data_IF_503486399382
#
_entry.id   IF_503486399382
#
_cell.length_a   1.000
_cell.length_b   1.000
_cell.length_c   1.000
_cell.angle_alpha   90.00
_cell.angle_beta   90.00
_cell.angle_gamma   90.00
#
_symmetry.space_group_name_H-M   'P 1'
#
loop_
_entity.id
_entity.type
_entity.pdbx_description
1 polymer ?
#
# COMPACT_ATOMS: atom_id res chain seq x y z
N UNK A 1 22.61 71.07 -26.85
CA UNK A 1 23.25 70.24 -25.42
C UNK A 1 21.94 69.20 -25.69
N UNK A 2 22.65 67.72 -26.07
CA UNK A 2 21.64 66.79 -26.31
C UNK A 2 21.54 65.95 -24.85
N UNK A 3 20.64 65.85 -24.33
CA UNK A 3 20.36 64.84 -23.01
C UNK A 3 20.22 63.35 -23.71
N UNK A 4 20.93 62.15 -23.54
CA UNK A 4 20.39 61.43 -24.13
C UNK A 4 19.39 60.65 -22.59
N UNK A 5 18.45 60.12 -22.20
CA UNK A 5 17.62 59.36 -21.53
C UNK A 5 18.14 58.03 -21.78
N UNK A 6 18.78 57.42 -20.49
CA UNK A 6 19.21 55.96 -20.38
C UNK A 6 17.90 55.01 -19.84
N UNK A 7 17.18 54.36 -20.34
CA UNK A 7 15.53 53.79 -19.89
C UNK A 7 16.81 52.25 -19.30
N UNK A 8 16.52 52.13 -18.22
CA UNK A 8 16.95 51.09 -17.62
C UNK A 8 16.12 49.95 -17.45
N UNK A 9 16.01 48.97 -18.07
CA UNK A 9 14.96 47.89 -18.24
C UNK A 9 15.51 46.83 -17.31
N UNK A 10 14.76 46.74 -16.38
CA UNK A 10 14.78 45.92 -14.44
C UNK A 10 14.21 45.12 -15.74
N UNK A 11 14.66 43.81 -15.96
CA UNK A 11 14.27 42.45 -16.28
C UNK A 11 13.78 41.68 -14.70
N UNK A 12 12.44 41.54 -14.25
CA UNK A 12 12.19 40.91 -13.25
C UNK A 12 12.12 39.40 -13.44
N UNK A 13 12.83 38.85 -12.93
CA UNK A 13 12.94 37.07 -13.80
C UNK A 13 11.91 36.89 -12.24
N UNK A 14 10.94 36.41 -12.79
CA UNK A 14 9.80 35.67 -11.93
C UNK A 14 10.40 34.34 -11.93
N UNK A 15 11.41 34.00 -10.63
CA UNK A 15 11.10 32.77 -10.27
C UNK A 15 10.52 31.90 -9.75
N UNK A 16 9.68 31.44 -10.99
CA UNK A 16 8.81 30.05 -10.38
C UNK A 16 9.09 29.28 -9.98
N UNK A 17 9.01 29.50 -8.38
CA UNK A 17 9.03 28.51 -7.34
C UNK A 17 8.02 27.39 -7.38
N UNK A 18 7.96 26.24 -8.28
CA UNK A 18 7.67 25.21 -8.53
C UNK A 18 7.14 24.33 -7.14
N UNK A 19 5.97 25.01 -6.03
CA UNK A 19 5.67 24.67 -4.84
C UNK A 19 5.32 22.70 -5.05
N UNK A 20 6.21 22.31 -5.31
CA UNK A 20 6.04 20.99 -4.80
C UNK A 20 5.50 20.58 -3.95
N UNK A 21 4.22 19.68 -4.27
CA UNK A 21 3.33 19.51 -3.35
C UNK A 21 3.44 18.69 -2.12
N UNK A 22 3.37 19.09 -1.33
CA UNK A 22 3.92 18.09 -0.02
C UNK A 22 2.52 17.60 0.53
N UNK A 23 1.21 17.48 -0.40
CA UNK A 23 0.22 17.29 0.68
C UNK A 23 0.52 15.12 0.44
N UNK A 24 1.51 14.97 -0.55
CA UNK A 24 0.87 13.86 -0.58
C UNK A 24 2.57 12.90 -0.14
N UNK A 25 3.31 13.25 0.49
CA UNK A 25 4.16 13.40 1.27
C UNK A 25 3.97 12.51 2.69
N UNK A 26 2.77 12.25 3.20
CA UNK A 26 2.62 11.90 4.32
C UNK A 26 1.37 10.41 4.19
N UNK A 27 1.26 9.96 2.68
CA UNK A 27 0.71 8.63 2.52
C UNK A 27 1.49 7.79 1.55
N UNK A 28 1.68 6.89 2.55
CA UNK A 28 2.45 5.80 2.21
C UNK A 28 1.30 4.43 1.64
N UNK A 29 1.99 2.90 1.34
CA UNK A 29 1.46 2.04 1.04
C UNK A 29 1.96 0.88 1.44
N UNK A 30 1.18 -0.50 2.09
CA UNK A 30 1.88 -1.63 2.37
C UNK A 30 0.89 -2.73 1.68
N UNK A 31 1.73 -3.44 1.79
CA UNK A 31 1.27 -5.33 0.91
C UNK A 31 1.25 -6.12 2.48
N UNK A 32 0.31 -6.53 2.71
CA UNK A 32 0.49 -7.32 3.78
C UNK A 32 -0.64 -8.51 3.71
N UNK A 33 0.14 -9.80 3.78
CA UNK A 33 -0.33 -11.58 3.52
C UNK A 33 -0.82 -12.11 5.04
N UNK A 34 -2.11 -12.10 5.49
CA UNK A 34 -2.22 -12.66 6.90
C UNK A 34 -3.57 -13.57 6.91
N UNK A 35 -3.54 -14.16 5.68
CA UNK A 35 -4.74 -15.71 5.42
C UNK A 35 -5.74 -14.73 5.09
N UNK A 36 -6.62 -15.21 5.12
CA UNK A 36 -7.70 -14.90 4.61
C UNK A 36 -8.15 -12.95 4.43
N UNK A 37 -8.15 -12.54 3.43
CA UNK A 37 -7.99 -11.11 2.76
C UNK A 37 -9.33 -10.13 3.50
N UNK A 38 -10.31 -10.73 3.17
CA UNK A 38 -12.14 -10.26 3.39
C UNK A 38 -11.84 -9.70 5.30
N UNK A 39 -11.61 -10.66 6.02
CA UNK A 39 -11.23 -10.49 7.27
C UNK A 39 -9.99 -9.45 7.48
N UNK A 40 -9.22 -9.24 6.91
CA UNK A 40 -7.86 -8.26 6.94
C UNK A 40 -7.75 -7.46 6.59
N UNK A 41 -8.64 -7.25 5.29
CA UNK A 41 -9.25 -5.66 4.69
C UNK A 41 -10.28 -5.05 5.74
N UNK A 42 -11.25 -5.30 5.98
CA UNK A 42 -11.83 -4.64 7.36
C UNK A 42 -11.40 -4.65 8.05
N UNK A 43 -10.03 -5.44 8.59
CA UNK A 43 -9.74 -4.85 9.84
C UNK A 43 -8.81 -3.73 9.73
N UNK A 44 -7.91 -3.58 8.81
CA UNK A 44 -7.18 -2.50 8.47
C UNK A 44 -8.52 -1.40 7.82
N UNK A 45 -9.18 -1.40 7.58
CA UNK A 45 -10.39 -0.07 7.20
C UNK A 45 -11.02 0.81 8.78
N UNK A 46 -10.94 -0.13 9.44
CA UNK A 46 -11.35 0.16 11.05
C UNK A 46 -10.34 1.13 11.52
N UNK A 47 -8.95 1.10 11.43
CA UNK A 47 -7.64 1.68 11.71
C UNK A 47 -7.91 3.45 11.55
N UNK A 48 -7.77 3.91 12.70
CA UNK A 48 -7.71 5.56 12.26
C UNK A 48 -6.33 6.18 11.39
N UNK A 49 -6.45 6.48 10.45
CA UNK A 49 -4.99 7.11 9.47
C UNK A 49 -5.19 6.16 8.50
N UNK A 50 -5.55 4.78 8.37
CA UNK A 50 -6.01 3.74 7.33
C UNK A 50 -6.90 4.82 6.45
N UNK A 51 -6.78 4.97 5.15
CA UNK A 51 -7.23 6.09 4.02
C UNK A 51 -7.92 5.13 3.23
N UNK A 52 -7.17 3.45 2.81
CA UNK A 52 -8.33 2.87 1.76
C UNK A 52 -7.25 1.04 1.81
N UNK A 53 -8.00 0.24 2.51
CA UNK A 53 -7.60 -0.77 1.82
C UNK A 53 -8.37 -1.67 0.77
N UNK A 54 -7.54 -2.24 0.28
CA UNK A 54 -7.90 -3.29 -1.04
C UNK A 54 -7.19 -4.61 -0.87
N UNK A 55 -8.13 -5.43 -0.87
CA UNK A 55 -8.17 -7.33 -1.34
C UNK A 55 -7.26 -7.28 -2.41
N UNK A 56 -6.33 -8.21 -2.62
CA UNK A 56 -6.12 -8.79 -3.80
C UNK A 56 -4.87 -10.23 -3.71
N UNK A 57 -3.98 -10.15 -5.02
CA UNK A 57 -3.31 -11.08 -4.99
C UNK A 57 -1.52 -10.88 -5.26
N UNK A 58 -0.72 -11.42 -4.63
CA UNK A 58 0.42 -11.11 -4.75
C UNK A 58 1.39 -12.56 -4.47
N UNK A 59 2.67 -12.57 -5.46
CA UNK A 59 3.66 -13.27 -5.00
C UNK A 59 3.71 -14.20 -6.05
N UNK A 60 2.63 -14.94 -6.44
CA UNK A 60 2.47 -16.04 -7.45
C UNK A 60 3.63 -15.84 -9.04
N UNK A 61 3.64 -17.14 -9.49
CA UNK A 61 3.80 -17.24 -10.91
C UNK A 61 2.60 -17.70 -11.44
N UNK A 62 1.97 -16.92 -13.19
CA UNK A 62 1.28 -16.96 -13.69
C UNK A 62 0.16 -16.06 -13.66
N UNK A 63 -0.68 -16.75 -14.77
CA UNK A 63 -1.74 -15.62 -15.25
C UNK A 63 -2.78 -15.29 -14.67
N UNK A 64 -3.02 -14.07 -14.23
CA UNK A 64 -4.23 -13.62 -13.57
C UNK A 64 -4.43 -14.11 -12.52
N UNK A 65 -4.62 -14.10 -11.17
CA UNK A 65 -4.63 -15.28 -10.32
C UNK A 65 -6.40 -14.19 -10.19
N UNK A 66 -7.02 -15.54 -9.84
CA UNK A 66 -8.86 -15.60 -9.29
C UNK A 66 -8.67 -16.26 -8.06
N UNK A 67 -9.84 -16.23 -7.16
CA UNK A 67 -10.00 -17.19 -6.02
C UNK A 67 -10.17 -18.62 -6.13
N UNK A 68 -10.75 -18.55 -7.39
CA UNK A 68 -11.61 -19.83 -7.87
C UNK A 68 -10.20 -20.89 -8.07
N UNK A 69 -9.01 -19.91 -8.79
CA UNK A 69 -7.53 -20.92 -9.10
C UNK A 69 -6.75 -21.02 -7.78
N UNK A 70 -6.94 -20.24 -6.70
CA UNK A 70 -5.82 -20.07 -5.64
C UNK A 70 -5.88 -21.09 -5.05
N UNK A 71 -7.58 -21.02 -4.62
CA UNK A 71 -8.00 -22.12 -3.42
C UNK A 71 -8.43 -23.25 -4.16
N UNK A 72 -7.89 -23.91 -5.64
CA UNK A 72 -7.89 -24.92 -5.80
C UNK A 72 -7.01 -25.95 -5.59
N UNK A 73 -7.50 -26.88 -5.30
CA UNK A 73 -7.03 -28.60 -4.59
C UNK A 73 -5.27 -28.70 -4.99
N UNK A 74 -5.38 -28.58 -6.20
CA UNK A 74 -4.06 -28.33 -7.05
C UNK A 74 -3.13 -27.46 -6.28
N UNK A 75 -3.44 -26.59 -6.30
CA UNK A 75 -2.61 -24.89 -5.57
C UNK A 75 -2.29 -25.31 -4.42
N UNK A 76 -3.03 -25.44 -3.46
CA UNK A 76 -2.92 -25.59 -1.89
C UNK A 76 -1.82 -25.93 -1.51
N UNK A 77 -0.66 -26.13 -1.98
CA UNK A 77 0.57 -27.01 -1.65
C UNK A 77 1.57 -26.44 -2.35
N UNK A 78 1.04 -25.91 -3.66
CA UNK A 78 2.26 -25.01 -4.72
C UNK A 78 2.56 -23.66 -4.01
N UNK A 79 4.01 -23.82 -3.96
CA UNK A 79 4.64 -22.61 -3.43
C UNK A 79 4.92 -21.54 -4.59
N UNK A 80 4.32 -21.68 -5.43
CA UNK A 80 4.28 -20.47 -6.62
C UNK A 80 2.81 -20.19 -6.66
N UNK A 81 1.88 -20.62 -5.97
CA UNK A 81 0.81 -20.12 -5.71
C UNK A 81 0.67 -18.80 -5.68
N UNK A 82 -0.03 -17.72 -5.79
CA UNK A 82 -0.12 -16.07 -5.10
C UNK A 82 -1.05 -16.40 -3.56
N UNK A 83 -0.76 -15.98 -3.29
CA UNK A 83 -1.10 -15.06 -1.64
C UNK A 83 -2.57 -14.21 -1.85
N UNK A 84 -3.68 -14.43 -1.02
CA UNK A 84 -4.24 -13.46 -0.19
C UNK A 84 -3.32 -12.53 0.46
N UNK A 85 -3.46 -10.98 -0.11
CA UNK A 85 -2.81 -9.76 0.63
C UNK A 85 -3.90 -8.73 0.55
N UNK A 86 -3.84 -8.21 1.34
CA UNK A 86 -4.13 -6.66 1.22
C UNK A 86 -3.23 -5.46 1.05
N UNK A 87 -3.49 -4.58 0.29
CA UNK A 87 -2.62 -3.13 0.24
C UNK A 87 -3.43 -2.18 0.94
N UNK A 88 -2.79 -1.68 2.15
CA UNK A 88 -3.34 -0.87 3.07
C UNK A 88 -2.58 0.95 2.71
N UNK A 89 -3.30 1.69 2.11
CA UNK A 89 -3.01 3.08 2.14
C UNK A 89 -3.18 3.52 3.46
N UNK A 90 -2.31 4.64 3.60
CA UNK A 90 -2.47 4.98 5.14
C UNK A 90 -1.58 6.50 5.11
N UNK A 91 -1.88 7.24 5.71
CA UNK A 91 -0.91 8.46 6.47
C UNK A 91 -0.33 8.41 7.67
N UNK A 92 0.87 8.08 7.63
CA UNK A 92 1.89 8.03 8.64
C UNK A 92 1.83 9.47 9.70
N UNK A 93 1.55 10.36 9.50
CA UNK A 93 1.20 11.04 10.55
C UNK A 93 0.19 10.93 11.30
N UNK A 94 -0.63 10.01 11.07
CA UNK A 94 -2.18 9.45 11.91
C UNK A 94 -1.89 7.87 12.99
N UNK A 95 -1.26 7.07 11.54
CA UNK A 95 -0.49 5.74 11.94
C UNK A 95 0.37 5.71 11.64
N UNK A 96 1.23 5.35 12.67
CA UNK A 96 2.44 4.33 12.05
C UNK A 96 2.50 3.08 11.54
N UNK A 97 3.78 3.15 11.15
CA UNK A 97 4.04 1.59 10.24
C UNK A 97 4.50 0.37 11.31
N UNK A 98 4.79 0.69 12.45
CA UNK A 98 5.02 0.17 13.74
C UNK A 98 2.97 -0.13 14.36
N UNK A 99 2.58 0.20 14.63
CA UNK A 99 0.86 0.12 14.76
C UNK A 99 0.44 -0.43 14.03
N UNK A 100 0.42 -0.54 12.28
CA UNK A 100 0.02 -1.53 11.49
C UNK A 100 0.72 -2.78 11.63
N UNK A 101 1.89 -2.86 11.64
CA UNK A 101 2.45 -3.90 12.05
C UNK A 101 2.26 -4.88 13.40
N UNK A 102 1.73 -3.51 14.67
CA UNK A 102 1.06 -4.36 15.55
C UNK A 102 -0.26 -5.07 15.27
N UNK A 103 -1.11 -4.62 14.59
CA UNK A 103 -2.57 -4.93 14.16
C UNK A 103 -2.38 -6.02 13.08
N UNK A 104 -0.81 -6.02 12.47
CA UNK A 104 -0.90 -7.52 11.76
C UNK A 104 -0.54 -8.59 12.44
N UNK A 105 0.39 -8.59 13.21
CA UNK A 105 0.95 -9.59 13.96
C UNK A 105 -0.17 -9.99 15.10
N UNK A 106 -1.23 -8.97 15.51
CA UNK A 106 -2.34 -9.97 16.71
C UNK A 106 -3.51 -10.01 15.57
N UNK A 107 -3.55 -9.82 14.96
CA UNK A 107 -4.80 -10.30 14.17
C UNK A 107 -5.24 -11.68 13.32
N UNK A 108 -3.81 -12.18 13.26
CA UNK A 108 -3.79 -13.65 12.90
C UNK A 108 -2.57 -14.44 13.14
N UNK A 109 -2.16 -15.85 13.65
CA UNK A 109 -1.15 -16.53 14.00
C UNK A 109 -0.21 -17.04 13.13
N UNK A 110 1.22 -15.72 13.04
CA UNK A 110 2.20 -16.38 12.24
C UNK A 110 3.22 -17.29 12.26
N UNK A 111 2.65 -17.82 13.76
CA UNK A 111 3.17 -19.00 13.66
C UNK A 111 2.91 -20.51 12.35
N UNK A 112 1.72 -20.62 11.97
CA UNK A 112 1.19 -21.19 11.36
C UNK A 112 1.71 -21.13 9.88
N UNK A 113 2.09 -22.52 9.43
CA UNK A 113 3.23 -22.70 8.15
C UNK A 113 1.93 -22.86 7.23
N UNK A 114 1.77 -22.23 6.00
CA UNK A 114 0.76 -22.97 4.76
C UNK A 114 -0.78 -23.09 5.25
N UNK A 115 -1.39 -22.08 6.92
CA UNK A 115 -2.48 -22.27 6.97
C UNK A 115 -3.09 -20.72 7.83
N UNK A 116 -4.55 -20.36 7.71
CA UNK A 116 -4.55 -19.65 9.11
C UNK A 116 -5.89 -20.70 9.34
N UNK A 117 -5.70 -20.82 10.97
CA UNK A 117 -6.43 -21.97 11.70
C UNK A 117 -6.94 -23.13 10.58
N UNK A 118 -8.37 -23.49 10.37
CA UNK A 118 -9.01 -24.34 9.49
C UNK A 118 -8.84 -23.96 7.72
N UNK A 119 -8.41 -23.07 7.60
CA UNK A 119 -8.46 -22.55 6.38
C UNK A 119 -6.51 -22.86 6.01
N UNK A 120 -6.74 -24.06 4.99
CA UNK A 120 -4.93 -25.17 5.02
C UNK A 120 -4.53 -24.55 3.47
N UNK A 121 -3.62 -23.76 2.86
CA UNK A 121 -3.19 -23.49 1.76
C UNK A 121 -2.03 -22.53 1.76
N UNK A 122 -0.84 -22.55 0.62
CA UNK A 122 -0.08 -21.46 0.52
C UNK A 122 -0.94 -20.39 0.07
N UNK A 123 -2.05 -19.96 -0.38
CA UNK A 123 -2.78 -18.78 -0.43
C UNK A 123 -2.97 -17.87 0.71
#
# INVERSE_FOLDING_TARGET
MKRALISLLICTIFFAHAEKDQSTNHIEKIVLGSGCFWGAEKGYESLEGVIDAVSGYADGTGVRPNYREITKFTNKFNSNNHAEVVEVTYNKNLISLEDLMIHYLESHDPTQLNRQGNDIGTQ
#
